data_IF_642918507868
#
_entry.id   IF_642918507868
#
_cell.length_a   1.000
_cell.length_b   1.000
_cell.length_c   1.000
_cell.angle_alpha   90.00
_cell.angle_beta   90.00
_cell.angle_gamma   90.00
#
_symmetry.space_group_name_H-M   'P 1'
#
loop_
_entity.id
_entity.type
_entity.pdbx_description
1 polymer ?
#
# COMPACT_ATOMS: atom_id res chain seq x y z
N UNK A 1 4.85 -2.23 -38.10
CA UNK A 1 5.99 -3.07 -37.44
C UNK A 1 5.48 -1.92 -35.75
N UNK A 2 4.70 -1.11 -35.86
CA UNK A 2 4.16 -0.52 -34.31
C UNK A 2 3.38 -1.00 -33.76
N UNK A 3 2.48 -2.15 -33.72
CA UNK A 3 1.76 -2.73 -32.88
C UNK A 3 3.19 -3.67 -32.24
N UNK A 4 3.83 -4.37 -32.72
CA UNK A 4 5.04 -5.13 -31.94
C UNK A 4 5.85 -4.13 -31.09
N UNK A 5 6.07 -2.85 -30.91
CA UNK A 5 6.77 -2.17 -30.83
C UNK A 5 5.81 -1.82 -29.37
N UNK A 6 4.53 -1.50 -29.26
CA UNK A 6 3.34 -1.12 -28.67
C UNK A 6 3.92 -2.11 -27.55
N UNK A 7 3.41 -3.72 -27.70
CA UNK A 7 3.53 -4.69 -26.93
C UNK A 7 4.31 -4.88 -26.29
N UNK A 8 5.97 -4.98 -27.15
CA UNK A 8 7.09 -4.93 -26.41
C UNK A 8 7.71 -4.08 -24.83
N UNK A 9 7.10 -2.81 -25.39
CA UNK A 9 6.94 -2.18 -24.27
C UNK A 9 6.76 -1.82 -23.29
N UNK A 10 5.23 -2.29 -23.39
CA UNK A 10 4.20 -2.69 -22.34
C UNK A 10 4.94 -3.62 -21.34
N UNK A 11 5.40 -4.90 -22.43
CA UNK A 11 5.72 -6.08 -21.53
C UNK A 11 6.84 -5.89 -20.95
N UNK A 12 8.10 -4.51 -21.33
CA UNK A 12 8.96 -4.46 -20.67
C UNK A 12 8.43 -3.59 -19.27
N UNK A 13 7.26 -2.80 -19.14
CA UNK A 13 6.97 -1.66 -17.94
C UNK A 13 6.41 -3.03 -17.35
N UNK A 14 5.79 -3.63 -17.51
CA UNK A 14 4.82 -4.67 -16.75
C UNK A 14 5.92 -5.58 -16.36
N UNK A 15 7.05 -6.00 -16.69
CA UNK A 15 8.43 -6.90 -15.83
C UNK A 15 9.26 -5.84 -14.79
N UNK A 16 9.21 -4.80 -15.38
CA UNK A 16 9.43 -3.55 -14.32
C UNK A 16 8.56 -3.09 -12.65
N UNK A 17 7.18 -3.30 -13.15
CA UNK A 17 6.35 -3.41 -12.22
C UNK A 17 5.93 -5.02 -11.33
N UNK A 18 6.69 -5.80 -12.17
CA UNK A 18 7.00 -7.27 -11.24
C UNK A 18 7.98 -7.00 -10.03
N UNK A 19 8.91 -6.51 -10.67
CA UNK A 19 10.24 -6.29 -9.80
C UNK A 19 9.96 -5.60 -8.69
N UNK A 20 8.70 -4.43 -8.32
CA UNK A 20 8.74 -3.23 -7.69
C UNK A 20 7.14 -4.25 -6.40
N UNK A 21 7.38 -5.54 -6.64
CA UNK A 21 5.89 -6.33 -6.31
C UNK A 21 4.42 -5.55 -6.97
N UNK A 22 4.09 -5.64 -7.77
CA UNK A 22 3.14 -4.78 -8.84
C UNK A 22 2.77 -5.72 -9.96
N UNK A 23 1.93 -6.86 -9.33
CA UNK A 23 1.82 -8.10 -10.31
C UNK A 23 0.77 -7.25 -11.59
N UNK A 24 0.85 -7.11 -13.31
CA UNK A 24 0.38 -7.21 -13.82
C UNK A 24 -0.32 -8.23 -14.40
N UNK A 25 -1.40 -8.41 -14.65
CA UNK A 25 -2.21 -9.91 -14.94
C UNK A 25 -2.60 -9.75 -16.94
N UNK A 26 -2.55 -7.64 -17.24
CA UNK A 26 -3.70 -7.75 -18.28
C UNK A 26 -2.24 -6.33 -18.83
N UNK A 27 -1.78 -6.52 -19.84
CA UNK A 27 -0.60 -4.80 -20.41
C UNK A 27 -1.98 -4.04 -20.78
N UNK A 28 -2.67 -3.97 -21.08
CA UNK A 28 -3.66 -2.65 -21.30
C UNK A 28 -3.98 -1.94 -20.05
N UNK A 29 -3.87 -3.03 -18.94
CA UNK A 29 -4.36 -2.46 -17.26
C UNK A 29 -2.80 -1.51 -17.23
N UNK A 30 -1.65 -1.83 -17.72
CA UNK A 30 -0.27 -0.68 -17.41
C UNK A 30 -0.50 1.00 -18.14
N UNK A 31 -1.26 0.81 -19.36
CA UNK A 31 -1.77 2.08 -20.33
C UNK A 31 -2.70 2.52 -19.12
N UNK A 32 -3.62 2.14 -18.78
CA UNK A 32 -4.88 2.40 -18.51
C UNK A 32 -4.33 3.03 -17.09
N UNK A 33 -3.45 2.43 -16.06
CA UNK A 33 -3.06 3.23 -14.96
C UNK A 33 -2.51 4.61 -15.26
N UNK A 34 -1.71 4.59 -16.23
CA UNK A 34 -0.78 6.38 -16.83
C UNK A 34 -1.78 7.31 -17.26
N UNK A 35 -3.21 7.22 -17.38
CA UNK A 35 -4.17 7.75 -17.69
C UNK A 35 -5.28 8.01 -16.26
N UNK A 36 -5.46 7.11 -15.19
CA UNK A 36 -6.11 7.09 -14.12
C UNK A 36 -6.14 8.59 -13.36
N UNK A 37 -7.32 9.13 -13.70
CA UNK A 37 -7.45 10.83 -13.08
C UNK A 37 -8.31 10.34 -11.18
N UNK A 38 -8.60 9.31 -11.60
CA UNK A 38 -9.17 8.84 -9.54
C UNK A 38 -8.94 8.00 -9.25
N UNK A 39 -8.72 7.77 -8.17
CA UNK A 39 -8.17 6.27 -7.55
C UNK A 39 -9.45 5.65 -6.13
N UNK A 40 -10.33 5.13 -6.88
CA UNK A 40 -11.04 4.50 -5.70
C UNK A 40 -10.41 3.73 -4.53
N UNK A 41 -9.86 3.74 -3.36
CA UNK A 41 -9.34 2.93 -2.79
C UNK A 41 -10.49 2.32 -1.29
N UNK A 42 -10.22 1.04 -1.53
CA UNK A 42 -10.95 0.14 -0.17
C UNK A 42 -10.44 1.19 1.29
N UNK A 43 -10.84 0.86 2.37
CA UNK A 43 -10.25 1.34 3.80
C UNK A 43 -9.77 0.10 4.18
N UNK A 44 -10.30 -0.61 4.62
CA UNK A 44 -10.03 -1.86 5.26
C UNK A 44 -9.34 -3.12 4.52
N UNK A 45 -7.91 -3.24 4.78
CA UNK A 45 -7.02 -3.87 4.14
C UNK A 45 -6.21 -3.64 2.97
N UNK A 46 -6.55 -2.18 2.40
CA UNK A 46 -6.28 -1.89 1.15
C UNK A 46 -5.50 -0.17 2.14
N UNK A 47 -5.89 0.84 2.90
CA UNK A 47 -5.44 2.27 3.40
C UNK A 47 -5.08 1.73 4.82
N UNK A 48 -6.19 0.83 5.56
CA UNK A 48 -5.25 0.08 7.03
C UNK A 48 -4.67 -0.84 6.44
N UNK A 49 -4.09 -1.47 7.66
CA UNK A 49 -3.23 -3.04 8.01
C UNK A 49 -4.17 -3.77 8.58
N UNK A 50 -5.84 -3.56 8.20
CA UNK A 50 -6.64 -4.61 8.49
C UNK A 50 -6.07 -5.50 10.17
N UNK A 51 -5.53 -4.91 10.71
CA UNK A 51 -5.32 -4.94 12.28
C UNK A 51 -5.61 -4.12 13.31
N UNK A 52 -6.80 -4.15 14.28
CA UNK A 52 -7.11 -3.19 15.34
C UNK A 52 -5.88 -2.96 16.43
N UNK A 53 -5.61 -1.42 16.34
CA UNK A 53 -4.00 -0.80 17.41
C UNK A 53 -5.15 -0.17 18.24
N UNK A 54 -4.30 0.03 19.37
CA UNK A 54 -5.02 0.89 20.22
C UNK A 54 -3.44 1.60 20.11
N UNK A 55 -4.15 3.00 19.26
CA UNK A 55 -3.31 4.70 19.37
C UNK A 55 -2.83 5.52 20.59
N UNK A 56 -4.61 5.72 21.36
CA UNK A 56 -3.88 6.78 22.72
C UNK A 56 -4.93 6.50 23.72
N UNK A 57 -4.15 6.61 24.28
CA UNK A 57 -4.45 6.55 26.02
C UNK A 57 -5.04 7.63 26.88
N UNK A 58 -6.27 7.42 27.22
CA UNK A 58 -6.89 9.13 28.57
C UNK A 58 -6.68 8.06 29.58
N UNK A 59 -5.70 8.90 30.63
CA UNK A 59 -5.55 8.90 31.96
C UNK A 59 -5.14 9.73 32.62
N UNK A 60 -5.33 10.39 33.61
CA UNK A 60 -4.56 11.00 34.73
C UNK A 60 -4.76 12.98 33.72
N UNK A 61 -6.22 12.81 33.55
CA UNK A 61 -6.41 14.01 32.49
C UNK A 61 -5.08 14.27 31.29
N UNK A 62 -5.06 13.49 31.00
CA UNK A 62 -3.47 13.23 30.38
C UNK A 62 -4.03 12.27 28.58
N UNK A 63 -3.60 12.71 27.79
CA UNK A 63 -3.77 11.63 26.63
C UNK A 63 -2.26 10.90 25.76
N UNK A 64 -1.58 9.97 25.93
CA UNK A 64 -0.95 9.40 25.70
C UNK A 64 -1.00 8.75 24.49
N UNK A 65 0.16 9.22 23.38
CA UNK A 65 -0.05 8.24 22.20
C UNK A 65 0.83 6.87 22.44
N UNK A 66 0.61 5.56 22.03
CA UNK A 66 0.80 4.48 21.81
C UNK A 66 1.84 4.58 20.68
N UNK A 67 2.59 3.67 20.61
CA UNK A 67 3.94 2.99 19.05
C UNK A 67 3.79 2.31 20.08
N UNK A 68 3.71 0.74 18.66
CA UNK A 68 3.49 -1.02 18.38
C UNK A 68 4.95 -1.08 18.46
N UNK A 69 5.78 -1.77 19.05
CA UNK A 69 7.14 -2.53 18.55
C UNK A 69 6.41 -3.88 17.66
N UNK A 70 6.98 -3.96 16.66
CA UNK A 70 6.42 -4.65 15.93
C UNK A 70 6.89 -6.51 16.12
N UNK A 71 7.41 -6.55 17.89
CA UNK A 71 7.78 -8.16 18.01
C UNK A 71 6.82 -8.92 19.41
N UNK A 72 6.62 -9.64 18.93
CA UNK A 72 5.38 -10.97 18.83
C UNK A 72 4.63 -10.82 20.54
N UNK A 73 5.39 -10.15 21.27
CA UNK A 73 4.30 -9.97 22.29
C UNK A 73 4.16 -7.85 22.26
N UNK A 74 3.13 -7.89 21.87
CA UNK A 74 2.43 -6.17 21.72
C UNK A 74 2.99 -5.50 23.35
N UNK A 75 4.02 -4.99 23.25
CA UNK A 75 4.68 -4.47 24.59
C UNK A 75 3.64 -2.82 23.92
N UNK A 76 3.24 -2.23 24.56
CA UNK A 76 2.32 -0.87 24.87
C UNK A 76 4.03 0.31 25.07
N UNK A 77 4.48 0.71 24.14
CA UNK A 77 5.55 1.42 24.48
C UNK A 77 5.12 2.67 24.54
N UNK A 78 5.22 3.56 25.93
CA UNK A 78 4.56 4.83 26.47
C UNK A 78 5.88 5.88 25.79
N UNK A 79 5.61 6.55 24.77
CA UNK A 79 6.27 7.89 24.33
C UNK A 79 5.63 8.56 25.61
N UNK A 80 6.78 8.91 26.37
CA UNK A 80 6.07 10.43 27.24
C UNK A 80 6.61 11.62 26.20
#
# INVERSE_FOLDING_TARGET
GLLATITVMLALTAQRMAKKKCLVKNLTAVEALGSVSTICSDKTGTLTQNRMTVAHLWFDNSTVSVSLSHTHDAELIFET
#
